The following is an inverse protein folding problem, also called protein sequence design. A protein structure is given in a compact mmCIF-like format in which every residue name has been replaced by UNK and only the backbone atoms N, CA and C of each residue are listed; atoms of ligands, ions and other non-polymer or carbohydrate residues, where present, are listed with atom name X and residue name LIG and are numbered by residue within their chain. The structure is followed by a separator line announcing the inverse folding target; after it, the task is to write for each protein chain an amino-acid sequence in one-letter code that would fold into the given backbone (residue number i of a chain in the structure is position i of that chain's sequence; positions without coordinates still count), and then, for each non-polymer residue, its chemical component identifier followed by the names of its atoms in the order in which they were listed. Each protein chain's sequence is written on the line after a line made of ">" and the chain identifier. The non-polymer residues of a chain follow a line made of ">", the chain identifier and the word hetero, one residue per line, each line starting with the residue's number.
data_IF_969855619296
#
_entry.id   IF_969855619296
#
_cell.length_a   1.000
_cell.length_b   1.000
_cell.length_c   1.000
_cell.angle_alpha   90.00
_cell.angle_beta   90.00
_cell.angle_gamma   90.00
#
_symmetry.space_group_name_H-M   'P 1'
#
loop_
_entity.id
_entity.type
_entity.pdbx_description
1 polymer ?
#
# COMPACT_ATOMS: atom_id res chain seq x y z
N UNK A 1 -44.38 -11.69 14.56
CA UNK A 1 -43.34 -10.19 14.36
C UNK A 1 -41.84 -10.70 15.10
N UNK A 2 -41.16 -11.78 13.98
CA UNK A 2 -39.41 -12.39 14.47
C UNK A 2 -38.85 -11.22 13.82
N UNK A 3 -37.97 -10.04 13.97
CA UNK A 3 -37.66 -9.60 13.06
C UNK A 3 -35.84 -10.12 13.21
N UNK A 4 -35.44 -10.89 11.40
CA UNK A 4 -34.72 -10.84 11.08
C UNK A 4 -33.95 -10.74 11.57
N UNK A 5 -32.62 -11.63 12.51
CA UNK A 5 -31.64 -12.01 12.66
C UNK A 5 -30.82 -12.27 12.07
N UNK A 6 -30.63 -12.69 10.83
CA UNK A 6 -30.14 -13.39 9.80
C UNK A 6 -29.25 -12.25 8.81
N UNK A 7 -29.62 -10.98 8.94
CA UNK A 7 -29.17 -10.05 7.96
C UNK A 7 -27.74 -9.38 8.88
N UNK A 8 -28.20 -9.15 10.35
CA UNK A 8 -26.81 -8.89 11.05
C UNK A 8 -25.37 -9.86 11.31
N UNK A 9 -26.31 -11.10 10.67
CA UNK A 9 -24.66 -12.42 11.35
C UNK A 9 -24.35 -11.65 9.66
N UNK A 10 -24.80 -12.27 8.18
CA UNK A 10 -24.23 -11.71 7.13
C UNK A 10 -23.61 -10.83 7.36
N UNK A 11 -23.36 -9.12 8.27
CA UNK A 11 -22.48 -8.19 7.98
C UNK A 11 -21.44 -8.79 8.75
N UNK A 12 -21.47 -9.73 9.85
CA UNK A 12 -20.51 -9.90 10.76
C UNK A 12 -19.41 -10.74 10.67
N UNK A 13 -20.22 -11.69 9.56
CA UNK A 13 -19.16 -12.70 8.73
C UNK A 13 -18.39 -11.85 7.44
N UNK A 14 -18.98 -10.96 7.14
CA UNK A 14 -18.03 -10.52 5.78
C UNK A 14 -17.20 -9.93 6.28
N UNK A 15 -17.66 -9.10 7.94
CA UNK A 15 -16.39 -8.31 7.90
C UNK A 15 -15.22 -9.23 8.82
N UNK A 16 -15.37 -9.64 9.64
CA UNK A 16 -14.63 -10.99 10.08
C UNK A 16 -13.65 -11.83 8.35
N UNK A 17 -14.47 -11.66 7.47
CA UNK A 17 -13.75 -12.56 6.26
C UNK A 17 -12.56 -11.64 5.52
N UNK A 18 -13.32 -10.00 5.71
CA UNK A 18 -12.40 -8.72 5.27
C UNK A 18 -11.45 -8.91 5.97
N UNK A 19 -11.43 -8.77 7.35
CA UNK A 19 -10.88 -8.72 8.56
C UNK A 19 -9.12 -9.81 8.23
N UNK A 20 -9.79 -10.63 7.87
CA UNK A 20 -8.61 -12.21 8.31
C UNK A 20 -8.43 -12.18 6.73
N UNK A 21 -8.78 -11.55 6.00
CA UNK A 21 -8.28 -11.51 4.22
C UNK A 21 -7.06 -10.03 4.55
N UNK A 22 -7.43 -9.37 4.65
CA UNK A 22 -6.66 -8.07 5.08
C UNK A 22 -5.35 -8.14 5.76
N UNK A 23 -5.55 -9.04 6.96
CA UNK A 23 -4.47 -10.03 8.11
C UNK A 23 -3.48 -10.60 7.29
N UNK A 24 -4.07 -11.57 6.34
CA UNK A 24 -3.65 -12.94 5.60
C UNK A 24 -2.91 -12.14 4.58
N UNK A 25 -2.97 -11.03 3.39
CA UNK A 25 -2.31 -10.22 2.64
C UNK A 25 -1.46 -9.18 3.21
N UNK A 26 -1.29 -8.64 4.46
CA UNK A 26 -0.60 -7.73 5.72
C UNK A 26 0.49 -8.85 6.01
N UNK A 27 0.25 -10.18 6.52
CA UNK A 27 1.34 -10.87 6.56
C UNK A 27 2.23 -11.29 5.41
N UNK A 28 1.47 -11.53 4.13
CA UNK A 28 2.05 -11.82 3.04
C UNK A 28 3.22 -10.90 2.33
N UNK A 29 2.86 -9.23 2.50
CA UNK A 29 3.28 -8.45 2.01
C UNK A 29 4.74 -8.11 3.23
N UNK A 30 4.52 -8.39 3.99
CA UNK A 30 5.17 -8.30 5.45
C UNK A 30 6.45 -9.27 5.26
N UNK A 31 6.56 -10.64 4.77
CA UNK A 31 7.11 -11.76 4.82
C UNK A 31 7.76 -11.15 3.45
N UNK A 32 7.30 -10.68 2.16
CA UNK A 32 7.90 -10.75 1.32
C UNK A 32 8.77 -9.37 1.30
N UNK A 33 8.65 -8.43 1.70
CA UNK A 33 9.45 -7.27 2.46
C UNK A 33 10.68 -8.00 3.00
N UNK A 34 10.14 -8.56 4.01
CA UNK A 34 11.41 -9.45 5.33
C UNK A 34 12.59 -10.05 3.93
N UNK A 35 12.16 -10.85 2.95
CA UNK A 35 12.93 -11.46 2.02
C UNK A 35 13.91 -10.94 0.97
N UNK A 36 13.28 -9.37 0.44
CA UNK A 36 13.90 -8.91 0.24
C UNK A 36 15.27 -8.20 0.84
N UNK A 37 15.20 -7.74 2.23
CA UNK A 37 15.97 -7.61 2.84
C UNK A 37 17.06 -8.36 3.16
N UNK A 38 16.49 -9.68 3.14
CA UNK A 38 17.53 -10.99 2.93
C UNK A 38 18.55 -11.38 2.43
N UNK A 39 18.96 -10.39 0.93
CA UNK A 39 19.78 -10.04 0.02
C UNK A 39 19.82 -11.48 -1.20
N UNK A 40 18.42 -11.56 -1.41
CA UNK A 40 17.72 -12.27 -2.84
C UNK A 40 17.39 -11.40 -3.14
N UNK A 41 18.23 -11.41 -4.68
CA UNK A 41 17.36 -10.34 -6.08
C UNK A 41 15.83 -10.45 -6.29
N UNK A 42 15.06 -10.20 -5.57
CA UNK A 42 13.43 -10.00 -6.09
C UNK A 42 13.90 -8.88 -6.46
N UNK A 43 13.62 -8.78 -7.66
CA UNK A 43 13.83 -7.54 -8.56
C UNK A 43 12.85 -6.52 -7.72
N UNK A 44 13.27 -4.68 -7.44
CA UNK A 44 12.89 -4.41 -6.58
C UNK A 44 11.86 -3.53 -6.83
N UNK A 45 11.60 -3.69 -8.48
CA UNK A 45 10.15 -3.12 -9.31
C UNK A 45 9.08 -4.05 -9.01
N UNK A 46 9.35 -5.49 -8.40
CA UNK A 46 8.17 -6.33 -8.11
C UNK A 46 7.70 -6.64 -6.43
N UNK A 47 9.44 -6.42 -5.72
CA UNK A 47 8.60 -5.67 -4.68
C UNK A 47 7.82 -4.62 -4.90
N UNK A 48 8.12 -3.54 -5.09
CA UNK A 48 7.00 -2.49 -5.13
C UNK A 48 5.75 -2.84 -5.44
N UNK A 49 6.10 -3.31 -6.49
CA UNK A 49 4.26 -3.76 -6.81
C UNK A 49 3.45 -4.72 -5.88
N UNK A 50 4.17 -5.31 -5.27
CA UNK A 50 3.31 -6.24 -4.00
C UNK A 50 2.81 -5.37 -3.20
N UNK A 51 3.72 -4.50 -2.76
CA UNK A 51 3.54 -3.55 -1.52
C UNK A 51 1.99 -2.07 -2.30
N UNK A 52 2.28 -2.00 -3.51
CA UNK A 52 1.03 -1.23 -4.03
C UNK A 52 0.06 -2.01 -3.90
N UNK A 53 -0.09 -3.13 -4.70
CA UNK A 53 -1.47 -3.75 -4.55
C UNK A 53 -2.06 -4.83 -3.37
N UNK A 54 -0.09 -4.98 -2.55
CA UNK A 54 -1.47 -5.20 -1.05
C UNK A 54 -2.19 -3.64 -0.17
N UNK A 55 -1.79 -2.35 -0.45
CA UNK A 55 -2.10 -1.38 0.01
C UNK A 55 -3.44 -1.61 0.04
N UNK A 56 -3.70 -1.50 -1.73
CA UNK A 56 -5.38 -1.50 -2.15
C UNK A 56 -6.32 -2.16 -1.23
N UNK A 57 -6.10 -3.56 -0.93
CA UNK A 57 -6.81 -4.63 -0.54
C UNK A 57 -7.53 -4.22 0.99
N UNK A 58 -6.50 -3.24 1.06
CA UNK A 58 -6.85 -3.12 2.70
C UNK A 58 -8.13 -1.95 2.73
N UNK A 59 -8.61 -0.88 1.96
CA UNK A 59 -9.42 -0.32 1.56
C UNK A 59 -9.64 -0.56 0.60
N UNK A 60 -11.49 -1.10 -0.12
CA UNK A 60 -12.02 -1.00 -1.14
C UNK A 60 -12.06 0.39 -1.69
N UNK A 61 -11.77 0.43 -2.88
CA UNK A 61 -11.64 1.61 -3.68
C UNK A 61 -10.69 2.61 -3.54
N UNK A 62 -9.84 2.40 -2.52
CA UNK A 62 -8.39 3.00 -2.81
C UNK A 62 -7.45 2.56 -3.60
N UNK A 63 -6.61 3.49 -3.93
CA UNK A 63 -5.26 3.57 -4.70
C UNK A 63 -3.92 4.24 -4.16
N UNK A 64 -3.02 3.43 -4.50
CA UNK A 64 -1.18 3.28 -4.14
C UNK A 64 -0.92 3.53 -4.97
N UNK A 65 0.49 4.66 -5.11
CA UNK A 65 1.89 5.10 -5.49
C UNK A 65 2.91 5.26 -5.11
N UNK A 66 3.87 4.50 -5.77
CA UNK A 66 5.00 4.96 -4.68
C UNK A 66 6.18 5.28 -6.24
N UNK A 67 6.88 6.38 -5.52
CA UNK A 67 7.77 6.78 -6.27
C UNK A 67 9.35 6.57 -5.58
N UNK A 68 10.09 5.83 -5.90
CA UNK A 68 11.86 6.04 -5.65
C UNK A 68 12.31 7.29 -5.40
N UNK A 69 12.99 7.81 -4.10
CA UNK A 69 13.95 8.77 -3.97
C UNK A 69 14.78 8.33 -4.05
N UNK A 70 15.75 9.73 -5.12
CA UNK A 70 17.07 9.59 -5.32
C UNK A 70 17.49 10.46 -4.38
N UNK A 71 18.51 9.67 -2.87
CA UNK A 71 19.29 10.86 -2.21
C UNK A 71 20.15 11.26 -2.75
N UNK A 72 20.72 10.82 -3.64
CA UNK A 72 22.02 11.85 -4.46
C UNK A 72 21.75 13.03 -5.22
N UNK A 73 20.17 13.05 -6.26
CA UNK A 73 19.54 14.28 -6.39
C UNK A 73 18.66 14.94 -5.45
N UNK A 74 18.29 14.15 -4.54
CA UNK A 74 17.41 14.76 -3.79
C UNK A 74 16.07 15.11 -4.24
N UNK A 75 15.67 13.92 -5.35
CA UNK A 75 14.70 14.40 -5.82
C UNK A 75 14.10 12.82 -5.87
N UNK A 76 12.45 12.88 -6.13
CA UNK A 76 11.62 11.47 -6.69
C UNK A 76 12.12 11.32 -8.23
N UNK A 77 11.86 9.64 -8.47
CA UNK A 77 12.19 9.73 -9.86
C UNK A 77 11.02 9.33 -10.77
N UNK A 78 10.68 10.30 -11.26
CA UNK A 78 8.99 10.02 -11.87
C UNK A 78 8.78 8.55 -13.21
N UNK A 79 9.87 8.05 -13.38
CA UNK A 79 9.83 6.77 -14.00
C UNK A 79 10.07 5.60 -13.01
N UNK A 80 10.28 5.70 -11.61
CA UNK A 80 10.17 4.68 -10.55
C UNK A 80 8.73 4.37 -10.29
N UNK A 81 8.14 4.97 -10.92
CA UNK A 81 6.48 5.30 -10.82
C UNK A 81 5.80 3.36 -10.18
N UNK A 82 5.61 3.31 -8.93
CA UNK A 82 4.62 2.03 -9.52
C UNK A 82 3.06 2.17 -8.32
N UNK A 83 2.26 1.51 -9.32
CA UNK A 83 0.55 2.01 -9.01
C UNK A 83 0.19 1.10 -8.91
N UNK A 84 -1.04 1.44 -7.60
CA UNK A 84 -2.34 0.22 -7.79
C UNK A 84 -3.69 1.00 -7.45
N UNK A 85 -4.94 -0.25 -7.97
CA UNK A 85 -6.14 0.68 -8.15
C UNK A 85 -6.53 1.26 -9.00
N UNK A 86 -7.63 1.48 -9.27
CA UNK A 86 -8.56 2.19 -10.91
C UNK A 86 -8.22 3.64 -10.42
N UNK A 87 -8.30 4.33 -9.61
CA UNK A 87 -7.75 5.26 -9.54
C UNK A 87 -6.31 5.99 -9.38
N UNK A 88 -5.71 5.17 -9.53
CA UNK A 88 -3.64 5.44 -9.89
C UNK A 88 -3.25 5.19 -10.82
N UNK A 89 -4.25 5.92 -11.95
CA UNK A 89 -4.12 6.36 -13.27
C UNK A 89 -4.12 7.98 -13.09
N UNK A 90 -3.71 9.05 -13.08
CA UNK A 90 -3.55 9.93 -13.72
C UNK A 90 -4.21 10.96 -12.94
N UNK A 91 -4.32 10.56 -11.36
CA UNK A 91 -5.35 11.59 -10.29
C UNK A 91 -4.45 12.40 -10.12
N UNK A 92 -4.74 13.85 -10.46
CA UNK A 92 -4.37 15.16 -9.55
C UNK A 92 -3.73 15.44 -8.34
N UNK A 93 -2.63 15.08 -7.96
CA UNK A 93 -1.75 15.19 -6.91
C UNK A 93 -1.72 14.05 -6.12
N UNK A 94 -1.19 12.95 -7.26
CA UNK A 94 -0.45 11.52 -6.64
C UNK A 94 0.40 11.46 -6.95
N UNK A 95 1.33 12.80 -7.19
CA UNK A 95 2.58 13.08 -6.89
C UNK A 95 3.06 13.23 -5.51
N UNK A 96 4.20 13.10 -5.18
CA UNK A 96 5.23 13.15 -4.05
C UNK A 96 4.99 14.81 -3.33
N UNK A 97 4.15 15.02 -2.29
CA UNK A 97 4.01 16.02 -1.50
C UNK A 97 5.13 16.71 -1.05
N UNK A 98 5.20 18.03 -1.55
CA UNK A 98 6.90 18.52 -1.29
C UNK A 98 6.53 18.91 0.19
N UNK A 99 5.27 19.16 0.61
CA UNK A 99 5.14 19.56 2.18
C UNK A 99 4.80 17.96 3.32
N UNK A 100 4.77 17.04 2.47
CA UNK A 100 3.92 15.99 3.25
C UNK A 100 4.55 15.30 4.01
N UNK A 101 4.32 14.56 4.81
CA UNK A 101 4.53 13.87 6.10
C UNK A 101 6.15 12.91 5.29
N UNK A 102 6.23 12.39 4.56
CA UNK A 102 7.17 11.33 3.89
C UNK A 102 8.15 12.72 3.51
N UNK A 103 7.98 13.55 2.86
CA UNK A 103 9.06 14.79 2.76
C UNK A 103 9.61 15.08 4.27
N UNK A 104 8.53 15.42 5.06
CA UNK A 104 9.78 16.19 5.98
C UNK A 104 10.16 14.82 6.84
N UNK A 105 10.44 13.48 6.63
CA UNK A 105 10.62 12.25 7.14
C UNK A 105 11.99 12.34 6.88
N UNK A 106 11.95 12.59 5.04
CA UNK A 106 13.30 12.43 4.75
C UNK A 106 13.73 13.45 4.91
N UNK A 107 13.90 14.34 5.11
CA UNK A 107 14.82 15.73 5.35
C UNK A 107 15.03 15.76 6.72
N UNK A 108 14.63 14.96 7.59
CA UNK A 108 14.81 14.97 9.07
C UNK A 108 15.33 13.93 9.49
N UNK A 109 15.37 12.88 7.98
CA UNK A 109 16.16 11.14 8.30
C UNK A 109 15.16 10.34 9.31
N UNK A 110 14.23 11.07 9.48
CA UNK A 110 13.18 9.93 11.23
C UNK A 110 12.26 9.27 9.66
N UNK A 111 11.72 7.99 10.87
CA UNK A 111 10.40 7.18 9.90
C UNK A 111 9.45 8.17 10.21
N UNK A 112 8.38 7.97 9.09
CA UNK A 112 7.31 8.50 9.31
C UNK A 112 6.19 8.13 10.35
#
# INVERSE_FOLDING_TARGET
>A
MQADDSFARFTDDDLETRLLNALANLNRIGSTINRIGSGKAVDERTALRMIVEGATQVVPGASAVIYAYDSRMRVFVPESRVSAGELAKGVPGEQPRPDGMGWRAIQQRQRV
#
